data_IF_459496907271
#
_entry.id   IF_459496907271
#
_cell.length_a   1.000
_cell.length_b   1.000
_cell.length_c   1.000
_cell.angle_alpha   90.00
_cell.angle_beta   90.00
_cell.angle_gamma   90.00
#
_symmetry.space_group_name_H-M   'P 1'
#
loop_
_entity.id
_entity.type
_entity.pdbx_description
1 polymer ?
#
# COMPACT_ATOMS: atom_id res chain seq x y z
N UNK A 1 -1.85 18.54 16.71
CA UNK A 1 -1.42 18.25 15.65
C UNK A 1 0.36 17.94 15.51
N UNK A 2 1.33 17.50 15.41
CA UNK A 2 2.56 17.25 14.97
C UNK A 2 3.08 17.92 14.18
N UNK A 3 3.86 19.34 14.48
CA UNK A 3 4.73 19.75 13.01
C UNK A 3 5.13 18.79 12.13
N UNK A 4 4.95 19.49 10.89
CA UNK A 4 5.53 18.33 9.58
C UNK A 4 6.67 18.46 9.50
N UNK A 5 8.26 17.98 9.12
CA UNK A 5 9.25 18.29 9.25
C UNK A 5 9.86 19.12 7.90
N UNK A 6 9.73 20.46 8.21
CA UNK A 6 10.06 21.01 6.97
C UNK A 6 11.68 20.40 6.19
N UNK A 7 12.51 19.92 7.29
CA UNK A 7 13.56 19.45 6.80
C UNK A 7 13.32 18.49 5.93
N UNK A 8 14.70 18.22 4.75
CA UNK A 8 14.66 17.19 3.49
C UNK A 8 15.24 16.43 4.49
N UNK A 9 15.08 15.35 5.20
CA UNK A 9 15.75 14.22 6.10
C UNK A 9 14.75 13.29 6.42
N UNK A 10 15.01 11.75 6.20
CA UNK A 10 14.51 10.82 6.27
C UNK A 10 14.24 10.23 7.58
N UNK A 11 15.18 10.67 8.59
CA UNK A 11 15.02 10.40 9.81
C UNK A 11 13.92 11.44 10.82
N UNK A 12 14.05 12.69 10.50
CA UNK A 12 12.87 13.69 10.58
C UNK A 12 11.75 13.08 10.26
N UNK A 13 11.43 12.81 9.51
CA UNK A 13 10.31 12.01 8.62
C UNK A 13 9.57 10.76 9.77
N UNK A 14 10.74 9.87 9.72
CA UNK A 14 10.10 8.30 10.67
C UNK A 14 9.98 8.53 11.50
N UNK A 15 10.77 9.99 12.63
CA UNK A 15 10.41 10.62 14.35
C UNK A 15 9.05 10.77 13.84
N UNK A 16 8.65 11.90 12.98
CA UNK A 16 7.66 12.08 12.59
C UNK A 16 6.03 11.44 12.58
N UNK A 17 6.65 10.09 11.66
CA UNK A 17 5.25 9.30 11.21
C UNK A 17 5.31 7.91 12.84
N UNK A 18 5.81 8.02 13.51
CA UNK A 18 6.52 7.35 14.68
C UNK A 18 5.48 7.90 15.76
N UNK A 19 5.27 9.31 15.62
CA UNK A 19 3.97 9.92 16.64
C UNK A 19 3.18 10.69 16.06
N UNK A 20 3.26 10.83 14.87
CA UNK A 20 1.61 11.04 14.18
C UNK A 20 0.94 10.14 14.15
N UNK A 21 -0.40 10.71 13.84
CA UNK A 21 -1.51 9.54 14.05
C UNK A 21 -1.90 9.38 12.63
N UNK A 22 -1.95 7.90 11.91
CA UNK A 22 -2.10 7.60 10.52
C UNK A 22 -3.49 7.94 10.37
N UNK A 23 -3.75 8.28 9.20
CA UNK A 23 -5.08 8.97 8.68
C UNK A 23 -6.13 7.71 8.09
N UNK A 24 -6.97 7.79 8.55
CA UNK A 24 -7.89 6.59 7.45
C UNK A 24 -8.88 7.48 6.36
N UNK A 25 -9.65 6.58 5.21
CA UNK A 25 -10.62 6.80 4.46
C UNK A 25 -11.81 6.88 5.17
N UNK A 26 -12.69 8.15 4.73
CA UNK A 26 -13.68 8.61 5.52
C UNK A 26 -14.36 7.18 5.05
N UNK A 27 -14.88 6.53 3.60
CA UNK A 27 -15.90 5.90 3.86
C UNK A 27 -15.44 4.87 5.13
N UNK A 28 -14.41 4.37 4.91
CA UNK A 28 -13.60 3.02 5.91
C UNK A 28 -14.05 3.75 7.24
N UNK A 29 -14.43 4.88 7.37
CA UNK A 29 -14.96 4.87 8.94
C UNK A 29 -16.49 4.86 9.26
N UNK A 30 -17.37 5.20 8.29
CA UNK A 30 -18.72 5.39 7.78
C UNK A 30 -18.97 3.52 8.22
N UNK A 31 -18.45 2.77 7.07
CA UNK A 31 -18.67 1.20 6.70
C UNK A 31 -18.58 0.81 8.66
N UNK A 32 -16.90 0.94 9.64
CA UNK A 32 -17.00 0.81 10.33
C UNK A 32 -17.91 0.77 11.43
N UNK A 33 -18.46 2.40 11.35
CA UNK A 33 -19.17 2.65 12.36
C UNK A 33 -20.95 1.99 11.58
N UNK A 34 -21.15 2.01 11.04
CA UNK A 34 -22.28 0.95 10.51
C UNK A 34 -22.31 -0.50 10.99
N UNK A 35 -20.76 -0.93 10.98
CA UNK A 35 -20.99 -2.35 11.81
C UNK A 35 -20.82 -2.22 13.27
N UNK A 36 -20.58 -1.60 13.65
CA UNK A 36 -20.33 -1.11 15.24
C UNK A 36 -22.10 -1.12 15.71
N UNK A 37 -22.83 -0.68 14.96
CA UNK A 37 -24.18 -0.43 15.55
C UNK A 37 -25.31 -1.64 15.19
N UNK A 38 -24.57 -2.64 14.05
CA UNK A 38 -25.41 -4.38 13.75
C UNK A 38 -24.56 -5.20 14.78
N UNK A 39 -24.79 -5.36 15.92
CA UNK A 39 -23.86 -6.25 16.52
C UNK A 39 -24.46 -7.83 15.67
N UNK A 40 -25.10 -8.10 15.07
CA UNK A 40 -26.03 -9.53 14.38
C UNK A 40 -24.21 -9.94 13.37
N UNK A 41 -23.87 -8.48 13.00
CA UNK A 41 -23.11 -9.09 11.83
C UNK A 41 -21.39 -7.86 11.80
N UNK A 42 -21.37 -8.24 12.93
CA UNK A 42 -20.44 -7.66 13.98
C UNK A 42 -19.70 -8.93 14.19
N UNK A 43 -18.19 -8.96 13.53
CA UNK A 43 -17.28 -9.90 13.39
C UNK A 43 -16.09 -9.57 12.79
N UNK A 44 -15.07 -10.68 12.65
CA UNK A 44 -13.60 -9.99 12.87
C UNK A 44 -13.93 -10.23 11.30
N UNK A 45 -14.19 -11.18 10.42
CA UNK A 45 -14.35 -11.25 8.98
C UNK A 45 -15.03 -9.80 8.13
N UNK A 46 -16.06 -9.29 9.02
CA UNK A 46 -17.09 -7.71 8.60
C UNK A 46 -16.22 -7.41 8.76
N UNK A 47 -15.19 -6.62 10.15
CA UNK A 47 -14.32 -6.06 9.89
C UNK A 47 -13.08 -6.02 9.17
N UNK A 48 -12.73 -6.81 8.68
CA UNK A 48 -11.33 -7.15 7.81
C UNK A 48 -11.95 -6.99 6.83
N UNK A 49 -12.81 -7.32 6.00
CA UNK A 49 -13.49 -6.92 4.57
C UNK A 49 -13.97 -5.03 4.47
N UNK A 50 -13.88 -4.50 5.28
CA UNK A 50 -13.70 -3.21 5.23
C UNK A 50 -12.49 -2.81 5.56
N UNK A 51 -11.71 -2.96 6.43
CA UNK A 51 -10.08 -2.39 6.68
C UNK A 51 -9.39 -2.82 5.48
N UNK A 52 -9.65 -4.07 4.70
CA UNK A 52 -8.40 -4.02 3.35
C UNK A 52 -8.77 -3.43 2.24
N UNK A 53 -9.82 -2.47 2.42
CA UNK A 53 -10.18 -1.30 1.52
C UNK A 53 -9.40 0.20 1.84
N UNK A 54 -8.64 -0.01 2.54
CA UNK A 54 -7.83 1.00 2.97
C UNK A 54 -6.20 0.47 3.42
N UNK A 55 -5.60 0.77 2.80
CA UNK A 55 -4.05 0.47 2.82
C UNK A 55 -3.41 1.00 4.43
N UNK A 56 -3.92 2.39 4.46
CA UNK A 56 -3.55 2.96 5.82
C UNK A 56 -4.27 2.81 7.34
N UNK A 57 -5.22 1.96 7.03
CA UNK A 57 -5.92 0.72 8.25
C UNK A 57 -5.43 -0.25 8.26
N UNK A 58 -5.14 -0.86 7.23
CA UNK A 58 -4.59 -1.97 7.16
C UNK A 58 -2.68 -2.27 8.26
N UNK A 59 -2.07 -1.06 7.62
CA UNK A 59 -0.71 -0.10 8.25
C UNK A 59 -1.32 -0.27 9.71
N UNK A 60 -2.42 0.54 10.26
CA UNK A 60 -2.57 0.51 11.65
C UNK A 60 -2.78 -0.53 12.34
N UNK A 61 -3.61 -1.34 11.85
CA UNK A 61 -3.99 -3.00 12.60
C UNK A 61 -2.54 -3.56 12.57
N UNK A 62 -1.94 -4.07 11.24
CA UNK A 62 -0.63 -4.64 11.78
C UNK A 62 0.43 -4.21 12.50
N UNK A 63 0.54 -2.37 12.90
CA UNK A 63 1.26 -2.09 13.72
C UNK A 63 0.90 -2.35 15.39
N UNK A 64 -0.77 -2.50 14.91
CA UNK A 64 -0.98 -2.46 16.82
C UNK A 64 -0.79 -3.58 16.89
N UNK A 65 -0.77 -5.04 16.17
CA UNK A 65 -0.88 -6.35 15.92
C UNK A 65 1.32 -6.60 16.94
N UNK A 66 1.38 -5.50 16.00
CA UNK A 66 3.04 -6.09 16.33
C UNK A 66 3.37 -5.48 17.46
N UNK A 67 2.81 -4.58 18.06
CA UNK A 67 3.23 -3.37 19.44
C UNK A 67 2.69 -4.40 20.35
N UNK A 68 1.47 -5.17 20.30
CA UNK A 68 0.75 -6.18 21.16
C UNK A 68 1.13 -7.54 21.21
N UNK A 69 2.16 -7.79 20.52
CA UNK A 69 3.10 -9.12 20.36
C UNK A 69 3.14 -9.88 21.88
N UNK A 70 2.31 -10.91 21.94
CA UNK A 70 2.21 -11.72 23.26
C UNK A 70 3.73 -12.42 23.14
N UNK A 71 4.75 -13.18 24.13
CA UNK A 71 5.77 -13.69 23.98
C UNK A 71 5.56 -15.17 23.52
N UNK A 72 4.21 -15.59 23.32
CA UNK A 72 3.96 -16.89 23.21
C UNK A 72 3.90 -16.65 21.75
N UNK A 73 3.44 -15.60 20.67
CA UNK A 73 3.26 -15.95 19.99
C UNK A 73 4.46 -15.92 18.90
N UNK A 74 4.46 -17.11 18.52
CA UNK A 74 5.90 -17.60 17.61
C UNK A 74 5.89 -17.31 15.85
N UNK A 75 4.46 -17.39 15.98
CA UNK A 75 4.84 -15.79 13.98
C UNK A 75 4.34 -14.45 13.86
N UNK A 76 4.81 -13.84 13.07
CA UNK A 76 4.60 -12.63 12.53
C UNK A 76 3.43 -12.94 12.19
N UNK A 77 2.27 -11.80 12.47
CA UNK A 77 0.86 -11.78 12.00
C UNK A 77 1.23 -10.76 10.83
N UNK A 78 0.76 -11.33 9.71
CA UNK A 78 0.91 -10.41 7.92
C UNK A 78 -0.66 -10.30 7.76
N UNK A 79 -1.07 -11.35 8.31
CA UNK A 79 -2.90 -10.98 7.58
C UNK A 79 -3.71 -10.61 8.66
N UNK A 80 -4.37 -9.45 7.55
CA UNK A 80 -5.56 -8.67 8.75
C UNK A 80 -6.37 -9.60 9.46
N UNK A 81 -6.80 -10.29 8.92
CA UNK A 81 -8.23 -11.33 9.43
C UNK A 81 -7.73 -11.91 10.65
N UNK A 82 -6.55 -12.25 10.76
CA UNK A 82 -6.02 -12.73 11.94
C UNK A 82 -5.62 -11.95 13.07
N UNK A 83 -5.06 -10.99 12.57
CA UNK A 83 -4.72 -9.54 13.50
C UNK A 83 -5.99 -9.13 14.01
N UNK A 84 -7.03 -9.13 13.12
CA UNK A 84 -8.51 -8.79 13.74
C UNK A 84 -9.55 -9.84 14.69
N UNK A 85 -8.83 -11.33 14.30
CA UNK A 85 -9.17 -12.07 15.46
C UNK A 85 -8.78 -12.19 16.46
N UNK A 86 -7.29 -12.13 16.84
CA UNK A 86 -6.87 -12.05 17.24
C UNK A 86 -6.94 -10.83 18.79
N UNK A 87 -6.84 -9.61 18.15
CA UNK A 87 -7.06 -8.36 18.69
C UNK A 87 -8.22 -8.55 19.72
N UNK A 88 -9.43 -9.01 18.83
CA UNK A 88 -11.46 -9.30 19.20
C UNK A 88 -11.66 -8.02 18.81
N UNK A 89 -13.16 -7.69 18.53
CA UNK A 89 -14.02 -6.53 18.07
C UNK A 89 -13.79 -5.34 19.28
N UNK A 90 -13.86 -5.66 20.70
CA UNK A 90 -13.75 -4.91 21.97
C UNK A 90 -12.83 -3.94 21.62
N UNK A 91 -11.51 -5.23 21.97
CA UNK A 91 -10.13 -4.48 21.52
C UNK A 91 -10.11 -3.67 20.49
N UNK A 92 -10.32 -3.97 19.37
CA UNK A 92 -9.80 -3.11 17.86
C UNK A 92 -10.92 -1.72 18.11
N UNK A 93 -11.87 -1.45 18.55
CA UNK A 93 -13.13 -0.26 18.96
C UNK A 93 -11.97 0.71 20.07
N UNK A 94 -11.45 0.15 20.86
CA UNK A 94 -10.94 0.87 21.76
C UNK A 94 -9.88 1.41 21.78
N UNK A 95 -8.80 0.63 20.71
CA UNK A 95 -7.37 0.92 20.34
C UNK A 95 -7.40 1.47 19.26
N UNK A 96 -8.26 1.07 18.26
CA UNK A 96 -8.12 1.60 17.05
C UNK A 96 -8.86 2.76 16.27
N UNK A 97 -8.51 4.38 16.63
CA UNK A 97 -9.80 4.83 16.17
C UNK A 97 -9.19 5.53 14.99
N UNK A 98 -10.76 5.77 14.47
CA UNK A 98 -11.01 6.08 13.02
C UNK A 98 -11.28 7.34 12.66
N UNK A 99 -11.79 8.42 13.90
CA UNK A 99 -11.77 9.60 13.83
C UNK A 99 -10.94 10.78 13.02
N UNK A 100 -9.62 10.54 12.52
CA UNK A 100 -8.62 11.29 11.84
C UNK A 100 -8.78 10.85 10.51
N UNK A 101 -9.34 11.70 9.33
CA UNK A 101 -9.98 11.44 8.31
C UNK A 101 -8.84 12.14 7.29
N UNK A 102 -8.46 11.36 6.69
CA UNK A 102 -7.50 11.62 4.71
C UNK A 102 -8.70 13.15 3.98
N UNK A 103 -9.57 12.84 4.42
CA UNK A 103 -10.31 13.93 3.56
C UNK A 103 -10.74 15.41 4.08
N UNK A 104 -10.37 15.11 5.69
CA UNK A 104 -10.22 16.80 6.68
C UNK A 104 -9.19 16.94 6.55
N UNK A 105 -7.90 16.19 6.42
CA UNK A 105 -6.97 16.94 6.58
C UNK A 105 -6.20 17.36 5.10
N UNK A 106 -6.85 16.62 3.80
CA UNK A 106 -6.74 17.10 2.47
C UNK A 106 -7.69 18.13 2.14
N UNK A 107 -8.64 19.03 2.94
CA UNK A 107 -10.01 19.49 2.69
C UNK A 107 -9.45 20.69 1.80
N UNK A 108 -8.28 21.36 1.79
CA UNK A 108 -7.91 22.62 1.55
C UNK A 108 -6.84 21.85 0.13
N UNK A 109 -6.37 21.05 -0.16
CA UNK A 109 -6.15 20.46 -0.71
C UNK A 109 -6.39 19.65 -1.49
N UNK A 110 -6.99 19.30 -2.64
CA UNK A 110 -8.47 18.61 -3.17
C UNK A 110 -7.61 17.86 -4.89
N UNK A 111 -6.86 18.63 -4.96
CA UNK A 111 -5.65 17.98 -6.30
C UNK A 111 -4.65 17.01 -5.34
N UNK A 112 -4.18 17.21 -4.17
CA UNK A 112 -3.94 16.12 -3.29
C UNK A 112 -4.31 14.99 -3.27
N UNK A 113 -5.26 15.20 -2.33
CA UNK A 113 -6.44 14.11 -1.94
C UNK A 113 -7.07 13.02 -3.42
N UNK A 114 -6.97 14.15 -4.58
CA UNK A 114 -7.26 13.06 -6.28
C UNK A 114 -6.11 12.15 -6.58
N UNK A 115 -5.05 12.85 -6.13
CA UNK A 115 -3.87 11.88 -6.48
C UNK A 115 -3.74 10.81 -5.57
N UNK A 116 -3.78 11.10 -4.13
CA UNK A 116 -4.15 9.64 -2.94
C UNK A 116 -5.06 8.79 -3.31
N UNK A 117 -6.40 8.91 -3.84
CA UNK A 117 -7.15 8.53 -4.26
C UNK A 117 -7.02 7.49 -5.81
N UNK A 118 -6.10 8.00 -6.48
CA UNK A 118 -5.97 7.23 -7.82
C UNK A 118 -4.26 6.25 -7.35
N UNK A 119 -3.67 6.76 -6.31
CA UNK A 119 -2.52 5.64 -5.63
C UNK A 119 -3.06 4.27 -4.93
N UNK A 120 -4.24 4.98 -4.21
CA UNK A 120 -4.61 3.58 -3.23
C UNK A 120 -5.66 3.10 -4.13
N UNK A 121 -6.30 3.35 -5.13
CA UNK A 121 -6.52 2.33 -6.44
C UNK A 121 -5.81 1.32 -7.21
N UNK A 122 -4.34 2.28 -7.76
CA UNK A 122 -3.58 1.55 -7.98
C UNK A 122 -2.84 0.38 -7.32
N UNK A 123 -2.55 0.85 -5.64
CA UNK A 123 -2.39 -0.38 -4.96
C UNK A 123 -3.41 -1.32 -4.65
N UNK A 124 -4.73 -1.31 -4.98
CA UNK A 124 -5.61 -2.37 -4.64
C UNK A 124 -5.87 -2.83 -5.99
N UNK A 125 -5.45 -2.51 -7.25
CA UNK A 125 -5.19 -3.46 -8.73
C UNK A 125 -4.03 -4.12 -8.72
N UNK A 126 -2.72 -3.25 -7.84
CA UNK A 126 -1.35 -4.45 -7.69
C UNK A 126 -2.28 -5.44 -6.34
N UNK A 127 -2.41 -5.13 -5.64
CA UNK A 127 -3.10 -6.55 -4.34
C UNK A 127 -3.50 -6.79 -4.90
N UNK A 128 -4.76 -7.11 -5.90
CA UNK A 128 -5.21 -7.78 -6.65
C UNK A 128 -4.59 -8.66 -7.63
N UNK A 129 -3.87 -8.23 -8.27
CA UNK A 129 -2.92 -8.90 -9.45
C UNK A 129 -1.82 -10.14 -8.67
N UNK A 130 -1.50 -9.25 -7.81
CA UNK A 130 -0.53 -10.32 -6.91
C UNK A 130 -1.01 -11.44 -6.04
N UNK A 131 -2.39 -10.89 -6.08
CA UNK A 131 -3.07 -12.41 -5.09
C UNK A 131 -3.59 -13.32 -6.11
N UNK A 132 -3.96 -13.08 -7.37
CA UNK A 132 -4.14 -13.75 -8.20
C UNK A 132 -3.55 -14.26 -8.89
N UNK A 133 -2.13 -14.04 -8.81
CA UNK A 133 -0.68 -14.62 -9.74
C UNK A 133 -0.48 -15.69 -8.34
N UNK A 134 -0.66 -15.32 -7.19
CA UNK A 134 -0.16 -16.40 -5.61
C UNK A 134 -1.35 -17.28 -6.20
N UNK A 135 -2.51 -17.48 -6.65
CA UNK A 135 -3.16 -18.35 -6.42
C UNK A 135 -3.15 -19.19 -7.70
N UNK A 136 -2.88 -18.99 -9.17
CA UNK A 136 -2.28 -19.44 -9.98
C UNK A 136 -1.10 -20.16 -9.61
N UNK A 137 -0.23 -19.93 -9.00
CA UNK A 137 1.03 -20.41 -8.30
C UNK A 137 0.72 -21.50 -7.37
N UNK A 138 -0.10 -21.51 -7.09
CA UNK A 138 -0.84 -22.55 -6.14
C UNK A 138 0.28 -22.11 -4.58
N UNK A 139 0.31 -20.83 -4.71
CA UNK A 139 1.25 -20.17 -3.52
C UNK A 139 0.21 -20.31 -2.13
N UNK A 140 0.36 -21.00 -0.99
CA UNK A 140 -0.43 -20.87 0.00
C UNK A 140 -0.22 -19.34 0.96
N UNK A 141 0.47 -18.45 0.62
CA UNK A 141 0.73 -17.35 1.31
C UNK A 141 0.12 -15.89 0.24
N UNK A 142 -1.15 -16.13 -0.16
CA UNK A 142 -1.63 -15.35 -1.82
C UNK A 142 -1.93 -14.11 -1.06
N UNK A 143 -2.51 -14.37 0.54
CA UNK A 143 -2.76 -13.01 1.40
C UNK A 143 -1.64 -12.63 1.88
N UNK A 144 -0.88 -12.44 2.45
CA UNK A 144 0.78 -11.85 2.70
C UNK A 144 1.34 -10.99 1.58
N UNK A 145 0.99 -12.01 0.52
CA UNK A 145 1.51 -11.35 -0.98
C UNK A 145 0.68 -10.20 -1.36
N UNK A 146 -1.12 -10.18 -1.28
CA UNK A 146 -2.20 -9.22 -1.31
C UNK A 146 -1.39 -8.04 -0.30
N UNK A 147 -1.36 -8.46 1.10
CA UNK A 147 -1.17 -6.91 2.05
C UNK A 147 0.31 -6.36 1.35
N UNK A 148 1.26 -7.16 1.15
CA UNK A 148 2.56 -6.39 0.57
C UNK A 148 2.11 -5.25 -0.42
N UNK A 149 1.89 -6.09 -1.31
CA UNK A 149 1.43 -5.58 -2.94
C UNK A 149 0.42 -4.00 -2.34
N UNK A 150 -0.18 -4.36 -1.50
CA UNK A 150 -1.26 -3.11 -1.13
C UNK A 150 -0.45 -1.90 -0.27
N UNK A 151 0.23 -2.48 0.55
CA UNK A 151 1.82 -1.70 1.54
C UNK A 151 2.62 -1.29 0.60
N UNK A 152 2.94 -1.60 -0.64
CA UNK A 152 4.42 -1.19 -1.16
C UNK A 152 4.59 -0.02 -1.29
N UNK A 153 3.81 0.83 -1.69
CA UNK A 153 3.43 2.23 -1.88
C UNK A 153 3.14 3.62 -0.81
N UNK A 154 3.08 2.85 0.63
CA UNK A 154 2.47 3.27 1.57
C UNK A 154 3.11 5.01 1.87
N UNK A 155 4.46 4.77 2.31
CA UNK A 155 5.61 6.08 1.99
C UNK A 155 4.91 7.30 1.57
N UNK A 156 4.30 7.15 0.08
CA UNK A 156 3.95 8.02 -0.93
C UNK A 156 2.74 8.30 -0.60
N UNK A 157 1.86 7.16 -0.26
CA UNK A 157 0.59 7.85 0.60
C UNK A 157 0.56 8.44 1.73
N UNK A 158 1.36 8.61 2.70
CA UNK A 158 1.26 9.47 3.72
C UNK A 158 2.24 10.50 3.37
N UNK A 159 2.96 10.67 2.65
CA UNK A 159 3.79 11.82 2.37
C UNK A 159 2.39 12.87 0.86
N UNK A 160 1.70 12.45 0.75
CA UNK A 160 0.35 12.76 -0.01
C UNK A 160 -0.32 13.54 1.10
N UNK A 161 -0.52 12.95 2.44
CA UNK A 161 -1.54 13.33 3.41
C UNK A 161 -0.87 14.30 4.33
N UNK A 162 0.52 14.40 4.43
CA UNK A 162 1.08 14.77 5.65
C UNK A 162 2.60 16.04 4.67
N UNK A 163 2.34 16.05 3.34
CA UNK A 163 3.60 17.02 2.67
C UNK A 163 3.07 17.16 0.77
N UNK A 164 1.51 17.66 1.02
CA UNK A 164 1.00 17.48 -0.19
C UNK A 164 1.64 18.54 -1.15
N UNK A 165 2.06 19.62 -0.55
CA UNK A 165 2.64 20.48 -1.31
C UNK A 165 3.66 20.15 -2.05
N UNK A 166 5.01 19.31 -1.21
CA UNK A 166 6.16 18.73 -1.78
C UNK A 166 5.67 17.74 -3.24
N UNK A 167 5.07 17.12 -2.94
CA UNK A 167 4.17 16.23 -3.45
C UNK A 167 3.85 16.38 -4.98
N UNK A 168 3.38 17.23 -4.75
CA UNK A 168 2.53 18.62 -6.14
C UNK A 168 3.50 18.95 -7.08
N UNK A 169 4.61 19.32 -6.41
CA UNK A 169 5.96 19.79 -7.05
C UNK A 169 6.63 18.79 -7.52
N UNK A 170 6.87 17.40 -7.13
CA UNK A 170 7.03 16.18 -7.72
C UNK A 170 6.54 15.70 -9.05
N UNK A 171 5.13 15.99 -8.45
CA UNK A 171 4.08 15.68 -9.85
C UNK A 171 4.44 16.63 -10.69
N UNK A 172 4.24 18.47 -10.32
CA UNK A 172 4.19 19.00 -11.61
C UNK A 172 5.79 18.56 -12.41
N UNK A 173 6.75 18.66 -11.84
CA UNK A 173 7.99 18.10 -12.25
C UNK A 173 8.24 17.07 -13.35
N UNK A 174 7.58 15.95 -12.96
CA UNK A 174 6.95 14.93 -14.37
C UNK A 174 6.37 15.04 -15.14
N UNK A 175 5.23 15.90 -15.19
CA UNK A 175 4.14 16.36 -16.02
C UNK A 175 5.04 17.51 -16.90
N UNK A 176 5.51 18.30 -16.62
CA UNK A 176 6.86 19.29 -17.35
C UNK A 176 7.90 18.68 -18.07
N UNK A 177 8.52 17.52 -17.83
CA UNK A 177 9.46 16.41 -18.13
C UNK A 177 9.30 15.08 -18.05
N UNK A 178 8.78 14.51 -18.85
CA UNK A 178 8.17 12.92 -19.37
C UNK A 178 9.98 12.27 -18.82
N UNK A 179 10.62 12.99 -19.27
CA UNK A 179 11.93 12.36 -19.28
C UNK A 179 12.54 11.87 -17.37
N UNK A 180 11.81 12.71 -16.68
CA UNK A 180 12.60 12.56 -15.33
C UNK A 180 12.29 11.72 -14.80
N UNK A 181 12.78 10.58 -14.02
CA UNK A 181 12.87 9.39 -13.45
C UNK A 181 12.14 10.23 -12.13
N UNK A 182 11.04 9.26 -11.22
CA UNK A 182 10.92 9.75 -10.53
C UNK A 182 11.65 9.86 -9.04
N UNK A 183 12.87 8.91 -9.04
CA UNK A 183 13.52 8.73 -7.91
C UNK A 183 14.16 9.92 -8.05
N UNK A 184 14.86 10.66 -9.32
CA UNK A 184 15.50 11.99 -9.46
C UNK A 184 14.22 13.02 -8.90
N UNK A 185 12.95 13.63 -9.38
CA UNK A 185 12.36 14.20 -8.96
C UNK A 185 12.48 14.11 -7.61
N UNK A 186 11.80 13.08 -6.55
CA UNK A 186 11.62 12.55 -5.46
C UNK A 186 13.25 13.01 -4.44
N UNK A 187 13.99 12.71 -5.04
CA UNK A 187 15.54 13.51 -4.36
C UNK A 187 15.98 15.04 -4.47
N UNK A 188 15.56 15.40 -5.72
CA UNK A 188 15.81 17.36 -5.67
C UNK A 188 14.99 17.55 -4.80
N UNK A 189 13.10 17.53 -4.50
CA UNK A 189 12.34 17.90 -3.66
C UNK A 189 12.41 17.41 -2.00
N UNK A 190 12.65 16.15 -1.83
CA UNK A 190 12.56 15.33 -0.44
C UNK A 190 13.88 15.63 -0.19
N UNK A 191 14.97 14.87 -0.48
CA UNK A 191 16.28 14.83 -0.70
C UNK A 191 16.85 13.57 -0.25
N UNK A 192 15.99 12.36 -0.01
CA UNK A 192 15.56 11.14 -0.37
C UNK A 192 14.27 10.61 -1.08
N UNK A 193 14.83 9.61 -1.78
CA UNK A 193 14.14 8.56 -2.48
C UNK A 193 12.64 7.73 -1.79
N UNK A 194 11.01 7.76 -1.98
CA UNK A 194 9.98 7.17 -1.11
C UNK A 194 10.61 6.32 -1.03
N UNK A 195 11.39 5.52 -2.53
CA UNK A 195 11.12 3.87 -1.20
C UNK A 195 12.35 3.53 0.12
N UNK A 196 13.42 4.41 -0.06
CA UNK A 196 14.40 4.29 1.10
C UNK A 196 13.64 5.28 2.35
N UNK A 197 12.20 5.56 2.21
CA UNK A 197 11.10 6.21 3.31
C UNK A 197 10.52 4.85 3.64
N UNK A 198 10.16 4.22 2.78
CA UNK A 198 9.22 3.01 2.93
C UNK A 198 10.40 1.61 3.51
N UNK A 199 11.21 1.40 3.41
CA UNK A 199 11.93 0.53 3.94
C UNK A 199 12.56 1.27 5.85
N UNK A 200 12.53 2.56 5.85
CA UNK A 200 12.68 2.76 6.77
C UNK A 200 11.41 3.25 7.86
N UNK A 201 10.59 3.17 7.25
CA UNK A 201 8.64 2.58 7.80
C UNK A 201 8.58 1.35 8.33
N UNK A 202 8.54 0.61 7.24
CA UNK A 202 8.98 -0.89 7.48
C UNK A 202 9.53 -1.17 9.01
N UNK A 203 10.77 -0.94 8.99
CA UNK A 203 12.13 -1.31 10.48
C UNK A 203 11.26 -0.50 11.35
N UNK A 204 11.17 0.72 11.60
CA UNK A 204 10.76 2.07 12.57
C UNK A 204 9.51 1.23 13.10
N UNK A 205 8.61 0.83 12.12
CA UNK A 205 6.80 0.39 12.79
C UNK A 205 6.90 -1.43 13.46
N UNK A 206 8.61 -1.74 12.92
CA UNK A 206 8.34 -3.41 13.39
C UNK A 206 7.39 -4.44 12.50
N UNK A 207 7.25 -3.86 11.50
CA UNK A 207 6.30 -4.99 10.40
C UNK A 207 7.12 -6.31 10.32
N UNK A 208 5.82 -6.96 9.86
CA UNK A 208 6.49 -8.82 10.02
C UNK A 208 7.64 -9.06 8.81
N UNK A 209 8.81 -9.61 9.21
CA UNK A 209 9.88 -9.29 7.97
C UNK A 209 9.65 -9.55 6.68
N UNK A 210 8.35 -10.64 6.82
CA UNK A 210 7.84 -11.57 5.51
C UNK A 210 7.51 -10.11 4.43
N UNK A 211 6.86 -8.81 5.09
CA UNK A 211 5.96 -7.51 4.42
C UNK A 211 7.78 -7.46 3.83
N UNK A 212 8.83 -6.92 4.87
CA UNK A 212 9.68 -5.91 4.48
C UNK A 212 10.06 -6.80 3.10
N UNK A 213 10.46 -7.85 3.25
CA UNK A 213 11.41 -8.64 2.11
C UNK A 213 10.08 -8.94 0.87
N UNK A 214 8.81 -9.51 1.20
CA UNK A 214 7.93 -8.92 -0.09
C UNK A 214 8.15 -7.59 -0.78
N UNK A 215 8.12 -6.54 0.03
CA UNK A 215 8.17 -5.02 -0.62
C UNK A 215 9.51 -4.77 -0.87
N UNK A 216 10.14 -5.37 -1.53
CA UNK A 216 11.78 -5.10 -1.87
C UNK A 216 11.57 -4.96 -3.43
N UNK A 217 12.02 -3.82 -4.04
CA UNK A 217 12.11 -3.55 -5.53
C UNK A 217 13.11 -4.18 -6.33
N UNK A 218 14.17 -4.61 -5.87
CA UNK A 218 14.91 -5.14 -6.27
C UNK A 218 15.09 -6.14 -7.19
N UNK A 219 15.77 -6.66 -8.24
CA UNK A 219 15.52 -7.88 -8.94
C UNK A 219 15.83 -9.33 -8.60
N UNK A 220 15.06 -9.64 -7.29
CA UNK A 220 14.93 -11.10 -6.65
C UNK A 220 14.53 -11.88 -7.85
N UNK A 221 15.14 -13.05 -7.52
CA UNK A 221 15.25 -14.58 -7.99
C UNK A 221 13.88 -15.05 -7.50
N UNK A 222 13.53 -14.04 -6.08
CA UNK A 222 12.66 -15.05 -5.21
C UNK A 222 10.76 -15.20 -5.51
N UNK A 223 10.40 -16.07 -6.60
CA UNK A 223 8.99 -16.06 -6.74
C UNK A 223 8.00 -15.21 -6.55
N UNK A 224 7.84 -15.19 -5.23
CA UNK A 224 6.96 -13.97 -3.95
C UNK A 224 7.21 -12.73 -4.41
N UNK A 225 8.56 -12.16 -4.19
CA UNK A 225 9.04 -11.06 -4.59
C UNK A 225 8.93 -10.26 -6.08
N UNK A 226 9.33 -11.14 -6.98
CA UNK A 226 8.86 -11.28 -8.27
C UNK A 226 7.62 -10.96 -8.55
N UNK A 227 6.59 -11.77 -7.66
CA UNK A 227 5.28 -11.44 -8.01
C UNK A 227 4.83 -9.71 -7.44
N UNK A 228 5.31 -9.64 -6.59
CA UNK A 228 4.92 -8.49 -6.06
C UNK A 228 5.34 -7.40 -6.65
N UNK A 229 6.23 -7.40 -7.29
CA UNK A 229 7.58 -6.07 -7.99
C UNK A 229 6.50 -5.95 -9.18
N UNK A 230 5.96 -7.37 -10.06
CA UNK A 230 5.24 -7.13 -11.58
C UNK A 230 4.11 -6.76 -11.23
N UNK A 231 3.34 -6.84 -10.16
CA UNK A 231 2.01 -6.69 -10.04
C UNK A 231 1.91 -5.14 -9.52
N UNK A 232 2.76 -4.93 -9.00
CA UNK A 232 3.16 -3.05 -8.88
C UNK A 232 3.17 -2.32 -9.65
N UNK A 233 4.20 -3.01 -10.31
CA UNK A 233 4.77 -2.03 -12.04
C UNK A 233 3.77 -2.20 -13.01
N UNK A 234 3.00 -3.64 -13.04
CA UNK A 234 1.71 -3.64 -14.06
C UNK A 234 0.67 -2.18 -13.47
N UNK A 235 0.42 -2.54 -12.38
CA UNK A 235 -0.50 -1.87 -12.04
C UNK A 235 0.04 0.03 -11.99
N UNK A 236 1.29 0.12 -11.74
CA UNK A 236 1.53 0.93 -12.33
C UNK A 236 1.62 2.25 -14.23
N UNK A 237 2.03 1.17 -14.75
CA UNK A 237 2.54 1.58 -15.89
C UNK A 237 0.73 1.41 -17.08
N UNK A 238 -0.18 0.74 -16.43
CA UNK A 238 -1.45 0.37 -16.75
C UNK A 238 -2.08 1.86 -16.47
N UNK A 239 -1.92 2.55 -15.33
CA UNK A 239 -2.94 3.21 -14.51
C UNK A 239 -3.34 4.64 -15.39
N UNK A 240 -2.73 4.80 -16.87
CA UNK A 240 -3.38 5.76 -17.77
C UNK A 240 -3.57 5.09 -19.44
N UNK A 241 -4.04 3.61 -18.87
CA UNK A 241 -4.33 3.23 -20.12
C UNK A 241 -3.09 1.89 -20.43
N UNK A 242 -3.43 1.62 -21.56
CA UNK A 242 -1.93 -0.03 -22.04
C UNK A 242 -1.34 0.45 -22.99
N UNK A 243 -1.40 2.03 -23.36
CA UNK A 243 -0.01 2.81 -24.29
C UNK A 243 1.23 2.91 -23.22
N UNK A 244 1.56 2.73 -22.36
CA UNK A 244 2.96 2.59 -21.81
C UNK A 244 3.84 1.63 -21.94
N UNK A 245 5.05 2.59 -22.59
CA UNK A 245 6.24 1.89 -23.33
C UNK A 245 6.36 0.58 -22.85
N UNK A 246 6.74 0.40 -21.36
CA UNK A 246 7.28 -0.61 -20.27
C UNK A 246 5.97 -1.69 -20.27
N UNK A 247 5.15 -1.67 -21.00
CA UNK A 247 3.62 -2.64 -20.75
C UNK A 247 4.35 -4.03 -21.63
N UNK A 248 5.01 -3.77 -22.68
CA UNK A 248 5.23 -4.83 -22.88
C UNK A 248 6.72 -5.89 -22.69
N UNK A 249 7.35 -5.30 -21.74
CA UNK A 249 7.91 -6.11 -21.03
C UNK A 249 7.52 -6.76 -19.84
N UNK A 250 6.57 -5.90 -18.97
CA UNK A 250 6.12 -6.31 -17.86
C UNK A 250 5.21 -7.59 -18.29
N UNK A 251 4.75 -8.00 -19.70
CA UNK A 251 3.74 -8.38 -20.00
C UNK A 251 4.76 -10.14 -20.17
N UNK A 252 5.86 -9.73 -20.79
CA UNK A 252 6.95 -10.81 -20.90
C UNK A 252 7.42 -11.31 -19.51
N UNK A 253 7.78 -10.53 -18.83
CA UNK A 253 8.65 -10.98 -17.29
C UNK A 253 7.24 -11.89 -16.62
N UNK A 254 5.88 -10.85 -16.59
CA UNK A 254 4.55 -12.20 -16.13
C UNK A 254 4.37 -13.31 -16.74
N UNK A 255 4.67 -13.44 -17.64
CA UNK A 255 4.86 -14.95 -18.82
C UNK A 255 5.46 -15.54 -18.34
N UNK A 256 6.99 -15.50 -17.95
CA UNK A 256 7.75 -15.94 -17.55
C UNK A 256 7.46 -16.40 -16.00
N UNK A 257 7.12 -15.32 -15.16
CA UNK A 257 6.53 -15.72 -13.70
C UNK A 257 5.38 -16.47 -13.85
N UNK A 258 4.37 -16.72 -14.44
CA UNK A 258 3.12 -17.34 -14.37
C UNK A 258 3.37 -18.97 -15.18
N UNK A 259 4.69 -18.91 -16.43
CA UNK A 259 4.65 -19.62 -17.12
C UNK A 259 3.07 -20.13 -18.17
N UNK A 260 2.94 -18.82 -18.46
CA UNK A 260 2.07 -18.74 -19.74
C UNK A 260 2.22 -17.83 -20.53
N UNK A 261 1.18 -17.93 -21.63
CA UNK A 261 1.48 -17.26 -23.24
C UNK A 261 1.39 -15.96 -22.74
N UNK A 262 2.22 -15.01 -23.09
CA UNK A 262 2.07 -13.45 -23.46
C UNK A 262 0.30 -13.16 -23.87
N UNK A 263 -0.28 -13.58 -24.75
CA UNK A 263 -2.00 -13.50 -25.03
C UNK A 263 -2.69 -13.86 -23.73
N UNK A 264 -2.00 -14.79 -23.32
CA UNK A 264 -3.21 -15.21 -21.95
C UNK A 264 -3.02 -14.08 -20.65
N UNK A 265 -1.46 -13.66 -20.36
CA UNK A 265 -1.46 -12.75 -19.91
C UNK A 265 -2.06 -11.09 -19.99
N UNK A 266 -2.35 -11.01 -21.14
CA UNK A 266 -3.06 -9.96 -21.86
C UNK A 266 -4.45 -9.88 -21.16
N UNK A 267 -5.06 -11.09 -21.65
CA UNK A 267 -6.73 -11.47 -21.18
C UNK A 267 -6.71 -11.38 -19.46
N UNK A 268 -5.87 -12.10 -19.01
CA UNK A 268 -5.93 -12.03 -17.23
C UNK A 268 -6.38 -10.78 -16.43
N UNK A 269 -5.04 -9.98 -17.50
CA UNK A 269 -4.88 -8.42 -16.27
C UNK A 269 -6.01 -7.50 -17.27
N UNK A 270 -6.89 -7.80 -18.03
CA UNK A 270 -7.80 -7.02 -18.60
C UNK A 270 -7.10 -6.09 -19.75
N UNK A 271 -5.90 -6.77 -20.34
CA UNK A 271 -5.80 -5.46 -21.41
C UNK A 271 -6.12 -5.81 -22.62
N UNK A 272 -6.46 -4.85 -23.63
CA UNK A 272 -7.20 -4.77 -24.90
C UNK A 272 -6.50 -6.00 -25.76
N UNK A 273 -7.22 -6.76 -26.14
CA UNK A 273 -6.48 -7.38 -27.50
C UNK A 273 -6.27 -6.37 -28.64
N UNK A 274 -4.97 -6.44 -29.28
CA UNK A 274 -4.70 -5.39 -30.22
C UNK A 274 -5.06 -6.20 -31.44
N UNK A 275 -6.34 -5.66 -32.36
CA UNK A 275 -6.87 -5.82 -33.05
C UNK A 275 -5.62 -5.85 -34.14
#
# INVERSE_FOLDING_TARGET
MALTPAVNDINAWINFFCTAEIPVLKNTTLEIEQLKQDEDRLCARALTATIINDPMMVFRVLCYSQKNKSSHQLQDLVQVEQAVMMMGTTSFFKNIPTNFLVEEILENNPIALKHLLKLIHRAHRAAHFAADWATHLADLRAEEIHTAALLHDLAEMLMWCFSPEKMNIIHKMQEADKTIRSVTAQQNVLGFKLQDLQKALVEAFQLPPLLSKLMQDDASTEQRVRNVALAVNLARHSANGWSDAALPDDFHDISELLRIEINRVKRIVGAPELE
#
